data_IF_293877467331
#
_entry.id   IF_293877467331
#
_cell.length_a   1.000
_cell.length_b   1.000
_cell.length_c   1.000
_cell.angle_alpha   90.00
_cell.angle_beta   90.00
_cell.angle_gamma   90.00
#
_symmetry.space_group_name_H-M   'P 1'
#
loop_
_entity.id
_entity.type
_entity.pdbx_description
1 polymer ?
#
# COMPACT_ATOMS: atom_id res chain seq x y z
N UNK A 1 4.35 11.84 -15.85
CA UNK A 1 3.30 11.58 -15.80
C UNK A 1 2.64 10.49 -14.79
N UNK A 2 1.68 9.93 -13.86
CA UNK A 2 1.15 9.48 -12.91
C UNK A 2 -0.33 9.01 -13.11
N UNK A 3 -0.65 7.93 -12.59
CA UNK A 3 -2.31 7.31 -12.68
C UNK A 3 -2.48 7.02 -11.81
N UNK A 4 -4.12 6.90 -11.26
CA UNK A 4 -4.59 6.65 -9.67
C UNK A 4 -5.63 5.58 -10.03
N UNK A 5 -5.50 4.50 -9.69
CA UNK A 5 -6.61 3.43 -9.76
C UNK A 5 -6.40 2.66 -11.05
N UNK A 6 -5.69 2.62 -11.43
CA UNK A 6 -5.27 2.07 -12.74
C UNK A 6 -4.71 0.37 -12.71
N UNK A 7 -6.03 -0.12 -13.69
CA UNK A 7 -5.58 -1.63 -13.42
C UNK A 7 -5.06 -2.26 -14.72
N UNK A 8 -4.26 -3.38 -15.22
CA UNK A 8 -3.53 -3.67 -16.16
C UNK A 8 -4.20 -3.61 -17.48
N UNK A 9 -5.19 -3.68 -17.54
CA UNK A 9 -6.34 -3.37 -18.54
C UNK A 9 -6.18 -1.95 -18.96
N UNK A 10 -6.39 -0.77 -17.85
CA UNK A 10 -6.01 0.17 -18.36
C UNK A 10 -5.04 0.79 -18.83
N UNK A 11 -3.83 0.31 -18.34
CA UNK A 11 -2.31 0.57 -18.07
C UNK A 11 -1.86 0.07 -19.97
N UNK A 12 -2.73 -1.03 -20.00
CA UNK A 12 -2.38 -1.38 -21.60
C UNK A 12 -3.28 -0.59 -22.89
N UNK A 13 -4.28 -0.01 -22.17
CA UNK A 13 -4.94 0.64 -23.49
C UNK A 13 -4.20 1.71 -23.57
N UNK A 14 -3.80 2.56 -22.17
CA UNK A 14 -2.78 3.78 -22.27
C UNK A 14 -1.55 3.35 -23.12
N UNK A 15 -1.03 2.38 -22.94
CA UNK A 15 0.27 1.70 -23.62
C UNK A 15 -0.25 1.84 -25.38
N UNK A 16 -1.31 1.17 -25.30
CA UNK A 16 -1.73 1.15 -27.00
C UNK A 16 -1.61 3.31 -27.70
N UNK A 17 -2.77 3.99 -26.76
CA UNK A 17 -2.53 5.28 -27.67
C UNK A 17 -0.97 5.92 -27.42
N UNK A 18 0.12 5.87 -26.26
CA UNK A 18 0.97 6.33 -25.94
C UNK A 18 2.25 5.92 -25.46
N UNK A 19 3.70 6.25 -26.21
CA UNK A 19 4.52 5.60 -25.76
C UNK A 19 5.38 6.42 -24.30
N UNK A 20 4.57 7.34 -23.52
CA UNK A 20 4.94 7.17 -22.34
C UNK A 20 4.14 6.56 -21.24
N UNK A 21 4.98 5.76 -20.33
CA UNK A 21 4.87 4.70 -19.25
C UNK A 21 4.87 5.82 -17.81
N UNK A 22 3.44 5.51 -17.24
CA UNK A 22 3.38 6.41 -16.04
C UNK A 22 4.66 5.74 -15.02
N UNK A 23 5.48 7.03 -14.42
CA UNK A 23 5.66 6.85 -13.39
C UNK A 23 5.16 6.39 -12.16
N UNK A 24 4.11 6.27 -11.59
CA UNK A 24 3.29 5.94 -10.65
C UNK A 24 2.17 5.65 -10.29
N UNK A 25 1.57 4.45 -10.32
CA UNK A 25 0.14 4.24 -9.87
C UNK A 25 -0.18 3.88 -8.79
N UNK A 26 -1.15 5.32 -8.17
CA UNK A 26 -1.88 5.34 -7.39
C UNK A 26 -2.79 4.37 -6.62
N UNK A 27 -2.13 3.27 -6.03
CA UNK A 27 -4.05 2.63 -5.84
C UNK A 27 -4.39 1.76 -4.35
N UNK A 28 -5.26 1.72 -3.93
CA UNK A 28 -5.57 1.35 -2.30
C UNK A 28 -4.65 0.16 -2.27
N UNK A 29 -3.93 -0.11 -0.70
CA UNK A 29 -3.09 -0.82 -0.64
C UNK A 29 -2.93 -1.05 0.58
N UNK A 30 -3.59 -2.01 1.57
CA UNK A 30 -2.97 -2.37 2.42
C UNK A 30 -2.98 -3.90 2.68
N UNK A 31 -2.13 -4.32 4.24
CA UNK A 31 -1.89 -5.93 4.22
C UNK A 31 -3.41 -6.76 4.27
N UNK A 32 -4.13 -5.80 4.03
CA UNK A 32 -5.59 -6.57 4.05
C UNK A 32 -5.89 -6.83 2.61
N UNK A 33 -5.45 -5.63 1.57
CA UNK A 33 -5.91 -5.31 0.18
C UNK A 33 -4.38 -5.45 -0.36
N UNK A 34 -4.00 -6.68 -0.40
CA UNK A 34 -2.45 -6.34 -1.19
C UNK A 34 -2.23 -5.87 -2.80
N UNK A 35 -3.30 -6.40 -3.26
CA UNK A 35 -3.13 -5.70 -4.90
C UNK A 35 -2.41 -6.64 -5.51
N UNK A 36 -2.06 -7.99 -5.45
CA UNK A 36 -1.18 -8.80 -6.08
C UNK A 36 -1.05 -8.61 -7.21
N UNK A 37 -1.57 -9.14 -8.14
CA UNK A 37 -1.98 -9.03 -10.04
C UNK A 37 -1.24 -7.41 -10.30
N UNK A 38 -1.87 -6.20 -9.68
CA UNK A 38 -1.19 -5.35 -10.03
C UNK A 38 -0.43 -4.33 -9.62
N UNK A 39 0.16 -4.95 -8.53
CA UNK A 39 1.74 -4.48 -8.12
C UNK A 39 3.06 -5.65 -9.19
N UNK A 40 2.70 -6.38 -9.20
CA UNK A 40 3.14 -6.99 -10.29
C UNK A 40 3.33 -6.64 -11.40
N UNK A 41 2.00 -5.99 -12.18
CA UNK A 41 2.08 -5.97 -13.50
C UNK A 41 2.55 -4.10 -13.70
N UNK A 42 2.61 -3.53 -12.16
CA UNK A 42 3.13 -2.33 -12.32
C UNK A 42 4.95 -2.46 -12.16
N UNK A 43 5.81 -3.61 -11.59
CA UNK A 43 6.60 -3.73 -11.33
C UNK A 43 7.70 -4.29 -12.86
N UNK A 44 6.84 -4.52 -13.19
CA UNK A 44 7.43 -5.32 -14.96
C UNK A 44 7.70 -4.13 -16.00
N UNK A 45 6.45 -3.21 -15.49
CA UNK A 45 6.35 -2.33 -16.60
C UNK A 45 7.18 -0.90 -15.40
N UNK A 46 8.24 -1.29 -14.92
CA UNK A 46 8.83 0.28 -14.16
C UNK A 46 8.03 1.32 -13.63
N UNK A 47 6.56 1.24 -12.81
CA UNK A 47 5.69 1.98 -12.66
C UNK A 47 5.80 1.34 -11.03
N UNK A 48 5.77 2.61 -10.46
CA UNK A 48 5.98 2.51 -9.01
C UNK A 48 4.76 2.73 -8.13
N UNK A 49 4.68 1.85 -7.36
CA UNK A 49 3.73 1.62 -6.33
C UNK A 49 3.59 2.56 -5.51
N UNK A 50 2.13 3.27 -5.55
CA UNK A 50 1.83 4.36 -4.87
C UNK A 50 0.68 3.77 -3.64
N UNK A 51 0.59 4.05 -1.95
CA UNK A 51 -0.42 3.08 -1.75
C UNK A 51 -1.10 4.50 -0.75
N UNK A 52 -2.11 4.99 -1.48
CA UNK A 52 -3.55 5.43 -0.74
C UNK A 52 -3.84 4.95 0.37
N UNK A 53 -4.63 5.61 1.06
CA UNK A 53 -5.32 5.08 2.57
C UNK A 53 -4.00 4.07 3.62
N UNK A 54 -2.74 4.11 2.74
CA UNK A 54 -2.20 2.71 3.57
C UNK A 54 -2.30 1.83 5.08
N UNK A 55 -2.88 2.76 6.01
CA UNK A 55 -3.03 2.21 7.36
C UNK A 55 -4.58 2.24 7.90
N UNK A 56 -5.28 2.01 6.55
CA UNK A 56 -6.88 2.41 7.54
C UNK A 56 -7.59 0.85 7.59
N UNK A 57 -7.82 0.32 8.08
CA UNK A 57 -8.52 -0.67 9.10
C UNK A 57 -8.13 -1.94 9.35
N UNK A 58 -6.54 -1.72 9.34
CA UNK A 58 -5.97 -2.89 9.72
C UNK A 58 -5.15 -2.71 11.28
N UNK A 59 -5.39 -1.04 11.52
CA UNK A 59 -3.98 -0.87 13.15
C UNK A 59 -4.36 -1.39 14.17
N UNK A 60 -5.44 -2.27 14.15
CA UNK A 60 -6.24 -2.77 15.34
C UNK A 60 -6.32 -4.48 15.28
N UNK A 61 -5.67 -5.12 14.31
CA UNK A 61 -5.23 -6.01 14.02
C UNK A 61 -4.52 -6.70 15.11
N UNK A 62 -4.59 -7.97 16.15
CA UNK A 62 -4.00 -8.50 16.56
C UNK A 62 -1.94 -8.70 16.53
N UNK A 63 -2.34 -9.29 15.05
CA UNK A 63 -0.72 -9.02 14.51
C UNK A 63 0.11 -7.86 14.69
N UNK A 64 -0.71 -6.80 13.88
CA UNK A 64 0.06 -5.44 13.78
C UNK A 64 0.02 -4.71 15.69
N UNK A 65 -0.36 -5.11 16.27
CA UNK A 65 -0.58 -4.56 17.69
C UNK A 65 0.49 -5.25 18.39
N UNK A 66 0.49 -7.05 18.24
CA UNK A 66 1.79 -7.72 19.35
C UNK A 66 3.29 -7.37 18.52
N UNK A 67 3.02 -6.47 17.09
CA UNK A 67 4.89 -6.11 16.94
C UNK A 67 5.17 -4.88 16.83
N UNK A 68 4.18 -4.22 16.94
CA UNK A 68 4.12 -2.91 17.37
C UNK A 68 4.88 -2.83 18.94
N UNK A 69 3.92 -3.48 20.01
CA UNK A 69 4.72 -3.65 21.47
C UNK A 69 5.70 -4.34 21.50
N UNK A 70 6.12 -5.48 20.30
CA UNK A 70 7.35 -6.22 20.58
C UNK A 70 8.48 -5.52 20.27
N UNK A 71 8.55 -4.44 19.29
CA UNK A 71 9.34 -3.44 18.61
C UNK A 71 9.39 -1.67 19.40
N UNK A 72 8.22 -1.84 20.63
CA UNK A 72 8.45 -0.23 21.12
C UNK A 72 8.12 0.89 19.63
N UNK A 73 7.25 0.37 18.98
CA UNK A 73 6.42 1.25 18.10
C UNK A 73 5.23 1.44 17.26
N UNK A 74 4.04 2.40 17.24
CA UNK A 74 2.89 2.20 17.07
C UNK A 74 2.60 1.04 16.10
N UNK A 75 1.20 0.66 15.72
CA UNK A 75 0.69 0.23 14.85
C UNK A 75 0.41 0.98 13.60
N UNK A 76 0.79 1.87 13.31
CA UNK A 76 1.02 2.64 12.14
C UNK A 76 2.23 2.66 11.52
N UNK A 77 3.17 2.97 12.30
CA UNK A 77 4.53 2.44 12.03
C UNK A 77 4.86 1.31 11.39
N UNK A 78 4.70 0.33 12.26
CA UNK A 78 4.79 -1.15 11.75
C UNK A 78 4.26 -1.19 10.56
N UNK A 79 2.82 -0.86 10.10
CA UNK A 79 2.36 -0.93 8.77
C UNK A 79 2.98 -0.14 7.67
N UNK A 80 3.53 0.98 8.19
CA UNK A 80 4.25 1.61 7.14
C UNK A 80 5.76 1.30 6.50
N UNK A 81 6.22 0.46 8.13
CA UNK A 81 7.39 -0.37 7.80
C UNK A 81 7.53 -1.08 6.68
N UNK A 82 6.27 -2.24 6.82
CA UNK A 82 6.04 -2.99 5.99
C UNK A 82 5.86 -2.73 4.40
N UNK A 83 5.30 -1.27 3.91
CA UNK A 83 5.07 -1.07 2.94
C UNK A 83 6.71 -0.52 2.23
N UNK A 84 7.72 -0.05 3.04
CA UNK A 84 8.64 0.30 2.60
C UNK A 84 9.54 -0.77 2.80
N UNK A 85 9.48 -1.63 3.35
CA UNK A 85 10.68 -3.10 3.07
C UNK A 85 9.91 -3.84 1.85
N UNK A 86 8.53 -3.58 1.15
CA UNK A 86 7.99 -3.92 -0.23
C UNK A 86 8.21 -2.90 -1.13
N UNK A 87 9.05 -1.93 -1.16
CA UNK A 87 9.50 -1.56 -2.03
C UNK A 87 8.33 -0.37 -2.07
N UNK A 88 7.68 -0.12 -1.76
CA UNK A 88 6.14 0.85 -2.24
C UNK A 88 6.34 2.52 -1.40
N UNK A 89 6.08 3.52 -2.01
CA UNK A 89 5.86 4.71 -1.75
C UNK A 89 3.99 4.47 -0.90
N UNK A 90 4.39 4.75 0.45
CA UNK A 90 2.86 5.14 1.51
C UNK A 90 2.64 6.22 1.52
N UNK A 91 1.50 7.09 1.37
CA UNK A 91 1.24 8.38 2.08
C UNK A 91 -0.02 8.08 2.54
N UNK A 92 0.70 8.28 3.90
CA UNK A 92 -0.58 8.45 4.99
C UNK A 92 -0.85 9.44 5.38
N UNK A 93 -2.42 9.88 5.33
CA UNK A 93 -3.80 10.92 5.91
C UNK A 93 -3.40 11.27 7.58
N UNK A 94 -2.23 12.23 7.99
CA UNK A 94 -2.58 12.85 9.05
C UNK A 94 -2.68 13.91 8.99
N UNK A 95 -3.27 14.62 10.03
CA UNK A 95 -3.98 15.98 10.80
C UNK A 95 -2.66 16.36 11.99
N UNK A 96 -2.39 15.59 12.82
CA UNK A 96 -2.24 16.05 14.15
C UNK A 96 -0.37 16.27 14.21
N UNK A 97 0.06 16.97 14.51
CA UNK A 97 1.42 17.20 14.44
C UNK A 97 2.16 15.86 14.73
N UNK A 98 2.34 15.19 16.15
CA UNK A 98 2.65 14.07 16.88
C UNK A 98 2.80 12.99 15.80
N UNK A 99 1.22 12.51 15.07
CA UNK A 99 1.33 11.42 14.40
C UNK A 99 2.34 11.48 12.71
N UNK A 100 2.14 12.76 12.34
CA UNK A 100 2.97 13.55 11.04
C UNK A 100 4.48 13.10 11.68
N UNK A 101 4.78 13.55 12.72
CA UNK A 101 6.35 13.12 12.99
C UNK A 101 6.54 11.58 13.21
N UNK A 102 5.59 10.71 13.96
CA UNK A 102 5.73 9.07 14.20
C UNK A 102 5.55 8.30 12.76
N UNK A 103 5.15 8.72 11.85
CA UNK A 103 4.74 8.33 10.25
C UNK A 103 6.17 8.74 9.80
N UNK A 104 6.69 9.62 10.07
CA UNK A 104 8.37 9.60 9.22
C UNK A 104 9.41 8.59 10.22
N UNK A 105 9.00 8.50 11.42
CA UNK A 105 10.12 7.81 12.15
C UNK A 105 9.84 6.35 11.94
N UNK A 106 10.31 5.76 10.42
CA UNK A 106 10.24 4.54 10.21
C UNK A 106 11.20 3.89 9.73
N UNK A 107 12.55 4.35 9.54
CA UNK A 107 13.93 4.31 8.78
C UNK A 107 14.57 3.73 9.75
N UNK A 108 14.41 3.36 11.03
CA UNK A 108 15.44 3.25 11.85
C UNK A 108 15.27 1.72 12.67
N UNK A 109 14.21 1.16 12.24
CA UNK A 109 13.73 -0.53 12.70
C UNK A 109 13.42 -1.19 11.48
N UNK A 110 13.50 -2.64 11.84
CA UNK A 110 13.25 -3.96 10.86
C UNK A 110 12.49 -4.51 11.06
N UNK A 111 11.59 -5.14 10.45
CA UNK A 111 10.39 -6.02 10.21
C UNK A 111 11.62 -7.56 9.85
N UNK A 112 11.71 -8.19 10.93
CA UNK A 112 12.08 -9.81 10.00
C UNK A 112 11.38 -10.29 9.44
N UNK A 113 11.80 -11.70 8.70
CA UNK A 113 11.20 -12.56 7.61
C UNK A 113 9.81 -12.67 7.90
N UNK A 114 9.64 -13.33 9.25
CA UNK A 114 8.46 -13.81 10.25
C UNK A 114 7.94 -12.38 10.23
N UNK A 115 8.09 -11.53 10.82
CA UNK A 115 6.68 -10.54 10.97
C UNK A 115 5.98 -9.92 9.82
N UNK A 116 7.05 -9.91 8.66
CA UNK A 116 6.75 -10.00 7.13
C UNK A 116 5.29 -10.91 6.74
N UNK A 117 6.29 -12.10 7.34
CA UNK A 117 5.33 -13.36 6.96
C UNK A 117 3.86 -12.86 7.59
N UNK A 118 3.62 -12.70 8.63
CA UNK A 118 2.40 -12.43 9.75
C UNK A 118 1.42 -11.72 9.12
N UNK A 119 2.19 -10.74 8.74
CA UNK A 119 1.54 -9.48 7.85
C UNK A 119 0.66 -9.51 6.72
N UNK A 120 1.84 -10.25 5.71
CA UNK A 120 1.01 -10.68 4.58
C UNK A 120 -0.50 -11.51 4.71
N UNK A 121 -0.40 -12.68 5.39
CA UNK A 121 -1.22 -13.51 5.89
C UNK A 121 -2.77 -12.74 6.27
N UNK A 122 -2.54 -11.58 6.61
CA UNK A 122 -4.21 -10.32 7.03
C UNK A 122 -4.97 -10.45 5.63
N UNK A 123 -4.07 -10.77 4.55
CA UNK A 123 -5.06 -10.58 3.25
C UNK A 123 -5.94 -10.93 3.72
N UNK A 124 -7.64 -10.54 3.05
CA UNK A 124 -8.54 -10.93 2.72
C UNK A 124 -9.59 -11.13 1.47
N UNK A 125 -9.61 -11.95 1.73
CA UNK A 125 -9.93 -12.80 0.09
C UNK A 125 -11.46 -11.99 -0.80
N UNK A 126 -11.20 -12.15 -1.71
CA UNK A 126 -12.09 -10.60 -2.53
C UNK A 126 -11.95 -9.87 -2.30
N UNK A 127 -10.66 -9.05 -1.74
CA UNK A 127 -10.72 -7.49 -1.51
C UNK A 127 -11.26 -6.92 -0.58
N UNK A 128 -12.30 -7.21 0.31
CA UNK A 128 -13.39 -6.54 1.00
C UNK A 128 -12.82 -5.82 2.06
N UNK A 129 -13.22 -4.66 2.41
CA UNK A 129 -12.38 -3.30 2.56
C UNK A 129 -11.94 -2.43 2.40
N UNK A 130 -12.30 -2.59 0.57
CA UNK A 130 -12.15 -1.41 -0.03
C UNK A 130 -12.94 0.00 0.02
N UNK A 131 -12.04 1.26 0.13
CA UNK A 131 -13.19 2.56 0.01
C UNK A 131 -13.09 3.24 -1.38
N UNK A 132 -14.53 3.42 -2.04
CA UNK A 132 -15.21 3.83 -3.14
C UNK A 132 -14.86 2.81 -4.07
N UNK A 133 -15.91 3.15 -5.14
CA UNK A 133 -16.34 2.39 -6.35
C UNK A 133 -15.27 1.87 -7.36
N UNK A 134 -15.57 0.66 -7.59
CA UNK A 134 -14.06 -0.10 -8.48
C UNK A 134 -14.20 0.31 -9.49
N UNK A 135 -12.61 0.64 -10.16
CA UNK A 135 -12.23 1.10 -10.94
C UNK A 135 -12.29 0.98 -12.26
N UNK A 136 -12.73 -0.28 -12.38
CA UNK A 136 -13.95 -0.76 -14.06
C UNK A 136 -14.95 -0.11 -13.71
N UNK A 137 -15.69 0.04 -12.65
CA UNK A 137 -17.16 0.61 -12.71
C UNK A 137 -17.37 2.57 -12.33
N UNK A 138 -16.03 2.92 -12.82
CA UNK A 138 -16.10 4.69 -12.79
C UNK A 138 -16.56 4.91 -13.95
N UNK A 139 -17.27 5.19 -14.59
CA UNK A 139 -16.99 5.68 -16.25
C UNK A 139 -16.80 7.05 -16.11
N UNK A 140 -15.43 7.60 -16.66
CA UNK A 140 -15.17 8.81 -16.64
C UNK A 140 -16.34 9.55 -17.61
#
# INVERSE_FOLDING_TARGET
IGVSNFKPAHLEALAAETDTVPAVNQIQLTPAIPRHEQRAYNLTHGIVTESWSPIKGILDEPVIVDLAEKLGRTPAQIVLRWHIQRGRVAIPKSVTPARIAQNLDVFDFELDASAIAKIDALEIAGGAGRVGPHPAEVNG
#
